data_IF_313188087058
#
_entry.id   IF_313188087058
#
_cell.length_a   1.000
_cell.length_b   1.000
_cell.length_c   1.000
_cell.angle_alpha   90.00
_cell.angle_beta   90.00
_cell.angle_gamma   90.00
#
_symmetry.space_group_name_H-M   'P 1'
#
loop_
_entity.id
_entity.type
_entity.pdbx_description
1 polymer ?
#
# COMPACT_ATOMS: atom_id res chain seq x y z
N UNK A 1 -7.19 -4.34 -19.76
CA UNK A 1 -7.89 -5.09 -18.96
C UNK A 1 -8.49 -4.59 -17.66
N UNK A 2 -9.66 -4.32 -17.28
CA UNK A 2 -10.21 -3.99 -16.56
C UNK A 2 -9.76 -4.46 -14.98
N UNK A 3 -8.71 -3.24 -14.02
CA UNK A 3 -8.47 -3.61 -12.75
C UNK A 3 -9.74 -3.41 -11.70
N UNK A 4 -10.17 -4.61 -11.02
CA UNK A 4 -11.35 -4.31 -9.83
C UNK A 4 -11.04 -4.29 -8.74
N UNK A 5 -11.77 -3.65 -7.93
CA UNK A 5 -11.71 -3.08 -6.64
C UNK A 5 -11.56 -4.78 -5.96
N UNK A 6 -10.94 -5.03 -4.88
CA UNK A 6 -10.81 -6.19 -3.98
C UNK A 6 -11.91 -6.16 -2.90
N UNK A 7 -13.08 -6.91 -2.91
CA UNK A 7 -14.06 -6.75 -1.64
C UNK A 7 -13.84 -7.96 -1.07
N UNK A 8 -13.38 -7.26 0.42
CA UNK A 8 -13.83 -8.31 1.57
C UNK A 8 -14.13 -7.65 2.49
N UNK A 9 -14.02 -8.50 3.93
CA UNK A 9 -14.71 -8.03 5.28
C UNK A 9 -14.00 -7.04 5.63
N UNK A 10 -12.79 -6.62 4.88
CA UNK A 10 -11.93 -4.93 5.38
C UNK A 10 -12.64 -3.89 4.82
N UNK A 11 -12.73 -3.93 3.27
CA UNK A 11 -13.52 -3.32 2.78
C UNK A 11 -14.81 -2.96 3.39
N UNK A 12 -15.58 -3.69 3.81
CA UNK A 12 -16.76 -3.57 4.49
C UNK A 12 -16.76 -2.51 5.38
N UNK A 13 -16.23 -2.91 6.32
CA UNK A 13 -15.79 -2.49 7.49
C UNK A 13 -15.62 -1.18 7.67
N UNK A 14 -15.25 -0.80 7.14
CA UNK A 14 -14.49 0.62 5.78
C UNK A 14 -15.52 1.83 5.09
N UNK A 15 -17.09 1.00 5.46
CA UNK A 15 -18.16 1.40 4.70
C UNK A 15 -18.03 1.46 3.07
N UNK A 16 -17.75 0.29 2.10
CA UNK A 16 -17.51 -0.14 1.04
C UNK A 16 -17.09 0.84 -0.23
N UNK A 17 -16.52 2.10 0.64
CA UNK A 17 -15.91 3.16 -0.55
C UNK A 17 -14.58 3.12 -0.73
N UNK A 18 -13.99 2.74 -1.77
CA UNK A 18 -12.68 2.64 -2.18
C UNK A 18 -11.85 3.27 -3.16
N UNK A 19 -10.57 3.76 -3.63
CA UNK A 19 -10.03 4.49 -4.43
C UNK A 19 -9.08 4.01 -4.90
N UNK A 20 -8.48 4.06 -5.80
CA UNK A 20 -7.27 3.59 -6.56
C UNK A 20 -6.04 5.35 -6.10
N UNK A 21 -5.21 4.50 -5.72
CA UNK A 21 -3.94 5.72 -5.37
C UNK A 21 -2.79 5.55 -5.74
N UNK A 22 -2.21 6.51 -6.66
CA UNK A 22 -0.58 6.24 -7.17
C UNK A 22 0.15 6.69 -5.93
N UNK A 23 1.13 5.78 -5.36
CA UNK A 23 2.09 6.25 -4.02
C UNK A 23 3.03 6.65 -4.58
N UNK A 24 3.61 7.87 -3.87
CA UNK A 24 4.72 8.57 -4.85
C UNK A 24 5.63 9.09 -3.12
N UNK A 25 7.15 9.09 -4.07
CA UNK A 25 8.27 9.47 -2.92
C UNK A 25 7.93 10.98 -2.68
N UNK A 26 8.01 10.99 -1.38
CA UNK A 26 8.00 12.71 -1.28
C UNK A 26 9.03 13.30 -1.40
N UNK A 27 10.48 12.58 -1.32
CA UNK A 27 11.84 13.01 -1.26
C UNK A 27 12.33 13.69 -2.66
N UNK A 28 11.68 12.23 -3.71
CA UNK A 28 12.09 12.73 -5.41
C UNK A 28 10.71 12.42 -5.97
N UNK A 29 9.37 12.54 -5.25
CA UNK A 29 8.41 12.29 -6.51
C UNK A 29 8.12 11.30 -7.32
N UNK A 30 8.98 10.43 -7.06
CA UNK A 30 9.14 8.68 -8.29
C UNK A 30 7.80 8.05 -7.91
N UNK A 31 7.04 7.46 -8.66
CA UNK A 31 5.94 7.07 -8.57
C UNK A 31 6.27 5.47 -7.89
N UNK A 32 5.79 4.94 -6.65
CA UNK A 32 6.52 3.74 -5.79
C UNK A 32 5.11 2.67 -6.63
N UNK A 33 3.84 2.82 -6.00
CA UNK A 33 2.66 1.72 -5.77
C UNK A 33 1.83 2.39 -6.23
N UNK A 34 0.94 1.36 -6.81
CA UNK A 34 -0.38 1.63 -7.20
C UNK A 34 -1.18 0.57 -6.05
N UNK A 35 -1.99 1.60 -5.22
CA UNK A 35 -2.70 1.01 -3.99
C UNK A 35 -4.20 1.12 -4.08
N UNK A 36 -4.88 -0.30 -3.34
CA UNK A 36 -6.49 0.41 -2.81
C UNK A 36 -6.80 0.92 -1.80
N UNK A 37 -7.34 2.11 -1.66
CA UNK A 37 -7.57 2.51 -0.21
C UNK A 37 -9.11 2.44 0.11
N UNK A 38 -8.90 1.65 1.27
CA UNK A 38 -10.39 1.58 1.52
C UNK A 38 -11.24 2.19 2.73
N UNK A 39 -11.88 2.94 2.63
CA UNK A 39 -12.47 3.99 3.26
C UNK A 39 -11.92 5.46 3.46
N UNK A 40 -12.49 5.94 4.22
CA UNK A 40 -11.60 7.75 4.04
C UNK A 40 -10.71 7.91 5.16
N UNK A 41 -10.13 8.79 5.09
CA UNK A 41 -9.19 8.89 6.46
C UNK A 41 -7.66 9.20 5.72
N UNK A 42 -6.76 9.30 6.03
CA UNK A 42 -5.11 9.41 5.90
C UNK A 42 -4.72 7.89 5.95
N UNK A 43 -4.00 8.18 5.04
CA UNK A 43 -2.95 6.76 4.54
C UNK A 43 -1.49 6.73 5.34
N UNK A 44 -2.28 5.91 6.55
CA UNK A 44 -0.96 5.68 7.53
C UNK A 44 0.08 4.13 7.51
N UNK A 45 -0.48 3.55 6.86
CA UNK A 45 -0.26 1.68 6.12
C UNK A 45 -0.37 1.40 4.83
N UNK A 46 0.19 0.63 4.32
CA UNK A 46 -0.25 -0.25 3.05
C UNK A 46 -0.47 -1.45 3.39
N UNK A 47 -1.93 -2.09 3.63
CA UNK A 47 -2.02 -3.65 3.37
C UNK A 47 -1.48 -4.18 1.96
N UNK A 48 -0.62 -5.24 2.26
CA UNK A 48 0.47 -5.81 1.30
C UNK A 48 -0.74 -6.60 0.32
N UNK A 49 -2.12 -6.91 0.72
CA UNK A 49 -3.05 -7.36 -0.06
C UNK A 49 -3.75 -6.32 -1.11
N UNK A 50 -3.47 -4.96 -0.91
CA UNK A 50 -3.55 -4.19 -1.68
C UNK A 50 -3.22 -3.04 -2.36
N UNK A 51 -2.15 -3.60 -2.82
CA UNK A 51 -1.05 -3.13 -3.44
C UNK A 51 -1.36 -4.07 -4.60
N UNK A 52 -1.31 -3.17 -5.76
CA UNK A 52 -1.81 -3.77 -7.43
C UNK A 52 -0.68 -3.76 -8.20
N UNK A 53 0.43 -2.70 -7.75
CA UNK A 53 0.94 -2.11 -8.91
C UNK A 53 2.12 -2.24 -8.24
N UNK A 54 4.05 -1.88 -8.81
CA UNK A 54 4.68 -3.20 -9.68
C UNK A 54 4.31 -4.30 -9.10
N UNK A 55 3.77 -5.31 -10.00
CA UNK A 55 4.03 -6.90 -9.40
C UNK A 55 4.75 -7.45 -8.36
N UNK A 56 5.75 -7.21 -8.57
CA UNK A 56 7.15 -7.64 -7.58
C UNK A 56 6.47 -7.37 -6.22
N UNK A 57 5.92 -6.01 -6.04
CA UNK A 57 5.33 -5.61 -4.73
C UNK A 57 4.33 -6.00 -4.26
N UNK A 58 3.25 -5.90 -5.13
CA UNK A 58 2.23 -6.81 -5.12
C UNK A 58 2.20 -8.27 -4.51
N UNK A 59 2.97 -8.85 -5.02
CA UNK A 59 3.32 -10.40 -4.69
C UNK A 59 3.66 -10.64 -3.42
N UNK A 60 4.50 -9.60 -2.59
CA UNK A 60 4.69 -9.90 -1.43
C UNK A 60 3.51 -10.39 -0.38
N UNK A 61 2.61 -9.88 -0.85
CA UNK A 61 1.48 -10.62 0.22
C UNK A 61 1.57 -12.02 0.45
N UNK A 62 1.85 -12.78 -0.65
CA UNK A 62 2.11 -14.30 -0.66
C UNK A 62 3.79 -14.75 0.57
N UNK A 63 4.17 -13.72 1.02
CA UNK A 63 5.77 -14.00 1.58
C UNK A 63 5.07 -13.95 2.76
N UNK A 64 5.61 -14.67 4.16
CA UNK A 64 5.77 -14.44 5.72
C UNK A 64 6.41 -13.24 5.92
N UNK A 65 5.57 -12.61 6.67
CA UNK A 65 6.06 -11.72 6.99
C UNK A 65 7.60 -11.08 7.40
N UNK A 66 8.34 -12.41 7.95
CA UNK A 66 9.92 -12.11 7.71
C UNK A 66 10.89 -11.95 6.61
N UNK A 67 9.90 -12.46 5.60
CA UNK A 67 10.96 -12.39 4.10
C UNK A 67 10.49 -10.95 3.52
N UNK A 68 9.61 -10.21 3.73
CA UNK A 68 8.67 -8.99 3.22
C UNK A 68 10.04 -8.02 3.56
N UNK A 69 10.46 -7.64 2.06
CA UNK A 69 11.80 -6.32 2.66
C UNK A 69 11.33 -5.19 2.53
N UNK A 70 11.61 -4.28 3.32
CA UNK A 70 11.40 -2.70 3.74
C UNK A 70 11.10 -2.29 2.34
N UNK A 71 9.90 -1.03 2.38
CA UNK A 71 9.80 -0.14 0.91
C UNK A 71 10.59 0.36 1.03
N UNK A 72 11.55 0.52 -0.28
CA UNK A 72 12.15 1.56 -0.42
C UNK A 72 12.59 2.28 -1.78
N UNK A 73 12.21 3.36 -1.56
CA UNK A 73 12.34 4.07 -3.12
C UNK A 73 13.09 3.96 -4.43
N UNK A 74 12.92 2.82 -5.48
CA UNK A 74 14.04 2.47 -6.54
C UNK A 74 14.77 3.43 -6.77
N UNK A 75 14.09 5.01 -6.75
CA UNK A 75 15.12 5.90 -7.93
C UNK A 75 15.92 6.73 -6.90
N UNK A 76 15.53 7.29 -5.64
CA UNK A 76 16.73 7.28 -4.40
C UNK A 76 16.91 7.06 -3.29
N UNK A 77 16.61 6.04 -3.31
CA UNK A 77 17.20 4.84 -2.29
C UNK A 77 16.51 4.96 -0.50
N UNK A 78 15.98 5.46 -0.33
CA UNK A 78 15.09 6.36 1.06
C UNK A 78 13.75 5.23 1.30
N UNK A 79 14.33 4.64 2.54
CA UNK A 79 13.44 3.91 3.40
C UNK A 79 11.97 4.18 3.61
N UNK A 80 10.97 3.87 2.78
CA UNK A 80 9.30 4.67 3.33
C UNK A 80 9.41 3.69 4.32
N UNK A 81 9.05 2.71 4.02
CA UNK A 81 7.87 2.18 5.42
C UNK A 81 9.03 0.62 5.78
N UNK A 82 8.60 -0.03 6.69
CA UNK A 82 8.87 -1.18 7.42
C UNK A 82 7.66 -2.34 7.43
N UNK A 83 8.12 -3.83 7.00
CA UNK A 83 6.67 -4.54 7.51
C UNK A 83 6.54 -4.96 8.59
N UNK A 84 4.84 -5.26 8.73
CA UNK A 84 4.98 -5.60 10.35
C UNK A 84 3.60 -6.32 9.97
N UNK A 85 2.78 -6.91 11.35
CA UNK A 85 1.59 -7.47 11.49
C UNK A 85 0.76 -6.44 11.87
N UNK A 86 -0.18 -5.89 11.28
CA UNK A 86 -0.87 -4.88 11.73
C UNK A 86 -2.28 -6.14 12.67
N UNK A 87 -2.07 -6.00 13.48
CA UNK A 87 -2.42 -7.05 15.19
C UNK A 87 -4.17 -6.62 15.08
N UNK A 88 -4.71 -5.64 14.91
CA UNK A 88 -6.16 -5.75 14.60
C UNK A 88 -6.90 -6.35 13.83
N UNK A 89 -6.26 -6.51 12.91
CA UNK A 89 -7.11 -7.44 11.39
C UNK A 89 -6.22 -8.20 11.24
N UNK A 90 -4.99 -8.79 11.55
CA UNK A 90 -4.30 -9.83 11.54
C UNK A 90 -3.84 -9.77 9.65
N UNK A 91 -3.43 -8.31 9.31
CA UNK A 91 -2.88 -7.88 8.33
C UNK A 91 -1.76 -7.78 8.41
N UNK A 92 -0.51 -8.37 7.20
CA UNK A 92 0.96 -8.09 7.17
C UNK A 92 0.47 -6.55 6.28
N UNK A 93 1.20 -5.32 6.81
CA UNK A 93 1.18 -4.23 6.14
C UNK A 93 2.48 -3.73 6.02
N UNK A 94 2.70 -2.46 5.42
CA UNK A 94 3.92 -1.77 5.53
C UNK A 94 3.71 -0.71 6.41
N UNK A 95 4.76 -0.46 7.42
CA UNK A 95 4.40 0.93 8.18
C UNK A 95 5.02 1.94 7.80
N UNK A 96 4.33 2.93 6.90
CA UNK A 96 4.73 4.19 6.57
C UNK A 96 5.34 5.09 7.15
N UNK A 97 6.93 5.94 7.17
CA UNK A 97 7.14 6.74 8.13
C UNK A 97 6.36 7.82 8.04
N UNK A 98 6.57 8.55 8.43
CA UNK A 98 5.60 10.16 8.66
C UNK A 98 6.20 10.64 7.76
N UNK A 99 5.59 11.27 6.71
CA UNK A 99 6.07 12.24 5.27
C UNK A 99 6.84 11.83 4.68
N UNK A 100 6.46 10.22 4.49
CA UNK A 100 7.96 9.59 3.67
C UNK A 100 7.00 9.33 2.17
N UNK A 101 5.87 9.48 2.03
CA UNK A 101 5.03 9.40 0.57
C UNK A 101 3.67 10.75 0.54
N UNK A 102 3.60 10.85 -0.53
CA UNK A 102 2.44 11.40 -1.12
C UNK A 102 0.91 10.21 -1.61
N UNK A 103 0.52 11.11 -2.06
CA UNK A 103 -0.56 10.34 -2.50
C UNK A 103 -1.41 10.90 -3.79
N UNK A 104 -2.11 10.46 -4.67
CA UNK A 104 -2.62 11.05 -5.74
C UNK A 104 -3.48 9.87 -5.98
N UNK A 105 -4.76 10.45 -6.44
CA UNK A 105 -6.33 9.50 -7.18
C UNK A 105 -6.02 9.41 -8.03
N UNK A 106 -5.84 7.84 -8.87
CA UNK A 106 -5.72 7.23 -10.05
C UNK A 106 -6.75 6.61 -10.52
N UNK A 107 -7.22 6.89 -11.47
CA UNK A 107 -8.01 5.94 -12.52
C UNK A 107 -6.88 4.42 -13.00
N UNK A 108 -8.14 3.31 -13.39
CA UNK A 108 -6.75 2.33 -13.37
C UNK A 108 -8.05 2.01 -14.53
#
# INVERSE_FOLDING_TARGET
MAIKFKSDKYRKTRGGYSRFLNVLCEHCGAKILVYQKDGPGPLKRLYLDRIFAPENLANFQKLPITRVPNLVCSKCKTVLAVPYIYKKEQRKAYRLFVGAVTKKITKI
#
